data_IF_980011044515
#
_entry.id   IF_980011044515
#
_cell.length_a   1.000
_cell.length_b   1.000
_cell.length_c   1.000
_cell.angle_alpha   90.00
_cell.angle_beta   90.00
_cell.angle_gamma   90.00
#
_symmetry.space_group_name_H-M   'P 1'
#
loop_
_entity.id
_entity.type
_entity.pdbx_description
1 polymer ?
#
# COMPACT_ATOMS: atom_id res chain seq x y z
N UNK A 1 -20.40 -2.08 23.97
CA UNK A 1 -19.29 -1.03 23.59
C UNK A 1 -18.42 -1.74 22.45
N UNK A 2 -17.64 -0.67 21.50
CA UNK A 2 -16.76 -1.01 20.83
C UNK A 2 -15.44 -1.48 21.37
N UNK A 3 -14.84 -2.85 20.86
CA UNK A 3 -13.67 -2.60 21.74
C UNK A 3 -12.28 -2.28 21.41
N UNK A 4 -11.33 -2.26 21.48
CA UNK A 4 -10.00 -1.58 21.07
C UNK A 4 -9.84 -2.10 19.75
N UNK A 5 -9.63 -3.57 19.30
CA UNK A 5 -9.65 -4.19 18.59
C UNK A 5 -10.09 -3.57 17.22
N UNK A 6 -11.83 -3.54 17.44
CA UNK A 6 -12.66 -2.82 16.09
C UNK A 6 -11.99 -1.66 16.07
N UNK A 7 -11.38 -0.65 17.35
CA UNK A 7 -11.70 0.69 16.85
C UNK A 7 -9.70 1.07 16.26
N UNK A 8 -9.03 -0.32 16.67
CA UNK A 8 -7.94 -0.01 15.53
C UNK A 8 -8.20 -0.60 14.24
N UNK A 9 -8.77 -1.99 14.09
CA UNK A 9 -8.89 -2.22 12.97
C UNK A 9 -9.73 -1.18 11.71
N UNK A 10 -10.28 -0.18 12.80
CA UNK A 10 -11.30 1.15 12.09
C UNK A 10 -10.35 1.79 11.46
N UNK A 11 -9.31 1.99 12.13
CA UNK A 11 -8.49 3.02 11.70
C UNK A 11 -7.16 2.33 10.44
N UNK A 12 -6.66 1.37 11.08
CA UNK A 12 -6.19 0.25 10.04
C UNK A 12 -7.09 0.38 8.08
N UNK A 13 -7.97 -0.26 8.26
CA UNK A 13 -8.96 -0.04 7.83
C UNK A 13 -8.76 1.07 6.52
N UNK A 14 -9.26 2.33 7.59
CA UNK A 14 -9.49 3.73 6.87
C UNK A 14 -8.19 4.38 6.23
N UNK A 15 -6.85 4.03 6.84
CA UNK A 15 -5.71 4.73 6.66
C UNK A 15 -4.77 3.76 5.87
N UNK A 16 -5.18 2.22 5.40
CA UNK A 16 -3.98 1.77 4.62
C UNK A 16 -5.17 1.04 4.04
N UNK A 17 -4.52 -0.37 3.18
CA UNK A 17 -5.83 -0.90 2.18
C UNK A 17 -6.87 -1.54 2.90
N UNK A 18 -6.88 -1.97 3.53
CA UNK A 18 -7.64 -3.11 4.42
C UNK A 18 -7.15 -3.42 6.01
N UNK A 19 -7.84 -3.94 6.93
CA UNK A 19 -7.67 -4.12 8.20
C UNK A 19 -6.43 -5.56 8.24
N UNK A 20 -5.49 -5.10 8.03
CA UNK A 20 -4.22 -5.94 7.94
C UNK A 20 -3.92 -6.64 9.30
N UNK A 21 -3.96 -7.93 9.52
CA UNK A 21 -4.29 -8.54 10.85
C UNK A 21 -2.35 -8.05 11.83
N UNK A 22 -1.19 -7.73 11.06
CA UNK A 22 -0.72 -7.74 11.75
C UNK A 22 -0.11 -5.78 12.29
N UNK A 23 -0.76 -5.00 11.37
CA UNK A 23 -1.10 -3.71 11.57
C UNK A 23 -2.16 -3.19 12.43
N UNK A 24 -3.39 -4.29 12.98
CA UNK A 24 -3.95 -4.47 13.58
C UNK A 24 -3.27 -5.08 15.47
N UNK A 25 -2.63 -5.65 14.99
CA UNK A 25 -2.05 -5.94 16.72
C UNK A 25 -0.87 -5.18 17.05
N UNK A 26 -0.52 -4.21 16.10
CA UNK A 26 0.79 -3.50 16.13
C UNK A 26 0.40 -2.79 17.07
N UNK A 27 -1.25 -2.08 17.68
CA UNK A 27 -1.21 -0.92 18.37
C UNK A 27 -2.42 -1.23 19.33
N UNK A 28 -1.97 -0.99 20.62
CA UNK A 28 -2.72 -1.03 21.91
C UNK A 28 -4.02 -0.36 21.73
N UNK A 29 -4.42 0.70 21.29
CA UNK A 29 -5.79 1.57 20.96
C UNK A 29 -5.31 2.16 19.28
N UNK A 30 -6.86 3.23 19.57
CA UNK A 30 -7.09 4.44 18.16
C UNK A 30 -5.91 5.51 18.40
N UNK A 31 -5.69 5.63 19.38
CA UNK A 31 -5.08 6.40 19.34
C UNK A 31 -3.56 6.54 18.75
N UNK A 32 -2.92 5.34 19.27
CA UNK A 32 -1.39 4.52 19.06
C UNK A 32 -1.65 4.43 17.43
N UNK A 33 -2.38 3.59 16.86
CA UNK A 33 -2.66 3.52 15.65
C UNK A 33 -2.86 4.97 14.88
N UNK A 34 -3.54 5.95 15.12
CA UNK A 34 -4.08 7.09 13.99
C UNK A 34 -2.24 7.25 14.33
N UNK A 35 -1.70 7.85 15.28
CA UNK A 35 0.11 8.32 15.30
C UNK A 35 0.72 7.53 14.85
N UNK A 36 1.13 6.16 14.63
CA UNK A 36 1.37 5.12 14.20
C UNK A 36 1.68 5.68 12.35
N UNK A 37 0.08 5.21 12.32
CA UNK A 37 -0.27 4.93 10.00
C UNK A 37 0.44 6.63 9.95
N UNK A 38 -0.06 7.79 10.77
CA UNK A 38 0.67 8.99 10.02
C UNK A 38 1.84 9.59 10.26
N UNK A 39 2.92 8.21 11.53
CA UNK A 39 4.17 8.79 10.99
C UNK A 39 5.19 8.17 9.60
N UNK A 40 5.46 8.93 8.78
CA UNK A 40 6.01 9.11 8.14
C UNK A 40 7.06 9.04 7.40
N UNK A 41 8.11 8.58 8.82
CA UNK A 41 9.71 8.92 8.65
C UNK A 41 10.67 7.38 8.51
N UNK A 42 10.01 6.19 8.17
CA UNK A 42 10.28 5.23 8.13
C UNK A 42 10.67 5.18 6.94
N UNK A 43 12.09 4.70 6.73
CA UNK A 43 13.05 4.66 5.55
C UNK A 43 12.10 3.72 4.63
N UNK A 44 11.81 4.02 3.35
CA UNK A 44 11.07 3.19 2.25
C UNK A 44 12.13 1.67 2.21
N UNK A 45 11.19 0.43 2.03
CA UNK A 45 12.74 -0.50 0.99
C UNK A 45 12.40 -0.61 -0.44
N UNK A 46 13.91 -0.64 -0.31
CA UNK A 46 13.88 -0.99 -1.81
C UNK A 46 13.43 -1.89 -2.52
N UNK A 47 12.24 -1.20 -3.26
CA UNK A 47 11.49 -2.19 -4.19
C UNK A 47 12.76 -3.33 -4.80
N UNK A 48 11.66 -4.80 -5.41
CA UNK A 48 12.67 -5.57 -6.07
C UNK A 48 12.57 -4.76 -7.14
N UNK A 49 13.52 -5.64 -8.21
CA UNK A 49 13.83 -5.32 -9.57
C UNK A 49 12.51 -5.68 -10.62
N UNK A 50 11.87 -5.12 -11.63
CA UNK A 50 10.94 -6.16 -12.61
C UNK A 50 11.56 -6.31 -13.67
N UNK A 51 12.01 -7.33 -14.41
CA UNK A 51 12.16 -7.46 -15.72
C UNK A 51 11.46 -6.70 -16.64
N UNK A 52 11.56 -5.64 -17.52
CA UNK A 52 10.96 -4.86 -18.11
C UNK A 52 11.07 -5.99 -19.76
N UNK A 53 9.41 -5.73 -20.55
CA UNK A 53 9.78 -6.43 -21.94
C UNK A 53 10.87 -6.22 -22.38
N UNK A 54 11.66 -7.35 -23.69
CA UNK A 54 12.39 -6.94 -24.28
C UNK A 54 12.40 -6.05 -24.89
N UNK A 55 11.07 -6.45 -25.66
CA UNK A 55 10.98 -4.54 -26.86
C UNK A 55 9.42 -4.12 -26.47
N UNK A 56 8.77 -3.36 -27.18
CA UNK A 56 7.62 -2.75 -27.32
C UNK A 56 6.34 -3.70 -28.03
N UNK A 57 6.74 -4.59 -28.84
CA UNK A 57 5.69 -5.37 -29.49
C UNK A 57 5.81 -6.56 -28.11
N UNK A 58 6.59 -7.08 -27.27
CA UNK A 58 6.57 -7.95 -26.50
C UNK A 58 5.54 -7.17 -25.54
N UNK A 59 5.95 -5.95 -25.23
CA UNK A 59 4.80 -5.12 -23.86
C UNK A 59 3.80 -4.92 -24.63
N UNK A 60 2.92 -5.58 -25.94
CA UNK A 60 1.67 -5.44 -26.18
C UNK A 60 0.90 -5.94 -26.02
N UNK A 61 1.32 -7.43 -25.89
CA UNK A 61 1.04 -8.89 -25.89
C UNK A 61 -0.06 -8.90 -24.54
N UNK A 62 -1.08 -9.27 -24.49
CA UNK A 62 -1.76 -9.24 -23.51
C UNK A 62 -1.27 -10.23 -22.16
N UNK A 63 -1.33 -9.58 -20.95
CA UNK A 63 -0.60 -10.51 -19.86
C UNK A 63 1.15 -9.64 -20.09
N UNK A 64 1.33 -8.90 -21.18
CA UNK A 64 2.39 -8.94 -20.25
C UNK A 64 2.95 -7.70 -19.51
N UNK A 65 1.62 -7.04 -19.04
CA UNK A 65 1.67 -6.38 -17.99
C UNK A 65 1.58 -6.90 -16.86
N UNK A 66 1.49 -7.83 -16.01
CA UNK A 66 1.03 -8.82 -15.37
C UNK A 66 1.91 -8.59 -14.30
N UNK A 67 3.43 -9.10 -14.47
CA UNK A 67 4.50 -8.93 -13.75
C UNK A 67 4.42 -7.47 -13.07
N UNK A 68 4.29 -6.31 -13.86
CA UNK A 68 4.27 -4.98 -13.30
C UNK A 68 2.96 -5.05 -12.54
N UNK A 69 1.76 -5.20 -12.88
CA UNK A 69 0.87 -5.08 -12.14
C UNK A 69 1.01 -5.63 -11.00
N UNK A 70 1.47 -6.99 -10.94
CA UNK A 70 1.74 -7.73 -9.43
C UNK A 70 2.77 -7.29 -8.63
N UNK A 71 3.67 -6.75 -8.88
CA UNK A 71 5.01 -5.67 -8.34
C UNK A 71 4.22 -4.41 -7.80
N UNK A 72 3.14 -3.71 -8.48
CA UNK A 72 2.78 -2.57 -7.58
C UNK A 72 1.92 -3.08 -6.91
N UNK A 73 0.88 -3.98 -6.79
CA UNK A 73 0.10 -4.66 -6.11
C UNK A 73 1.22 -5.22 -4.48
N UNK A 74 1.95 -5.81 -4.75
CA UNK A 74 2.92 -6.18 -3.61
C UNK A 74 3.58 -5.24 -2.75
N UNK A 75 3.50 -3.62 -3.66
CA UNK A 75 4.20 -2.50 -3.19
C UNK A 75 3.22 -2.04 -2.23
N UNK A 76 2.14 -1.52 -3.19
CA UNK A 76 0.94 -1.10 -2.15
C UNK A 76 0.01 -1.72 -1.28
N UNK A 77 0.01 -2.87 -1.20
CA UNK A 77 -0.88 -3.71 0.00
C UNK A 77 0.67 -4.05 0.99
N UNK A 78 1.91 -4.73 0.81
CA UNK A 78 3.15 -4.94 1.91
C UNK A 78 3.54 -4.21 2.34
N UNK A 79 3.70 -2.63 2.09
CA UNK A 79 4.03 -1.42 2.72
C UNK A 79 4.21 -1.37 4.69
N UNK A 80 4.83 -0.60 5.08
CA UNK A 80 5.00 -0.42 6.26
C UNK A 80 4.77 1.23 6.29
N UNK A 81 4.81 1.28 5.16
CA UNK A 81 3.95 3.23 6.10
C UNK A 81 2.47 3.25 4.76
N UNK A 82 1.52 1.98 4.92
CA UNK A 82 0.58 2.14 3.90
C UNK A 82 -0.27 3.69 3.93
N UNK A 83 -0.27 4.24 4.74
CA UNK A 83 -0.92 5.52 4.27
C UNK A 83 -0.23 6.02 3.09
N UNK A 84 1.03 5.99 2.86
CA UNK A 84 2.00 6.75 1.58
C UNK A 84 1.46 5.63 0.74
N UNK A 85 1.31 4.53 0.42
CA UNK A 85 0.83 3.99 -0.54
C UNK A 85 -0.27 4.35 -0.86
N UNK A 86 -1.50 4.25 0.27
CA UNK A 86 -3.14 4.70 -0.19
C UNK A 86 -2.82 6.35 -0.67
N UNK A 87 -2.28 7.19 -0.33
CA UNK A 87 -2.12 8.54 -1.51
C UNK A 87 -1.50 8.55 -2.41
N UNK A 88 -0.69 7.43 -3.06
CA UNK A 88 -0.27 7.10 -3.85
C UNK A 88 -1.20 6.70 -5.00
N UNK A 89 -1.86 5.63 -4.20
CA UNK A 89 -3.33 4.89 -5.40
C UNK A 89 -4.43 6.49 -5.52
N UNK A 90 -4.44 6.94 -4.51
CA UNK A 90 -5.58 7.90 -4.47
C UNK A 90 -5.09 9.25 -5.49
N UNK A 91 -4.03 9.57 -6.08
CA UNK A 91 -3.54 10.29 -6.95
C UNK A 91 -2.99 9.75 -7.87
N UNK A 92 -2.92 8.47 -8.24
CA UNK A 92 -2.16 8.27 -9.66
C UNK A 92 -2.69 8.33 -10.73
N UNK A 93 -4.01 8.63 -10.99
CA UNK A 93 -4.32 8.70 -12.10
C UNK A 93 -5.22 10.58 -12.20
N UNK A 94 -4.23 11.36 -11.20
CA UNK A 94 -4.37 12.44 -11.02
C UNK A 94 -3.06 13.31 -11.26
N UNK A 95 -1.91 12.90 -11.20
CA UNK A 95 -0.56 13.79 -11.85
C UNK A 95 -0.56 12.77 -13.23
N UNK A 96 -0.97 11.83 -13.10
CA UNK A 96 -0.76 11.01 -14.84
C UNK A 96 -1.69 11.70 -15.90
N UNK A 97 -0.55 13.19 -16.33
CA UNK A 97 -0.93 13.74 -17.55
C UNK A 97 -0.85 12.94 -18.82
N UNK A 98 -1.38 13.04 -19.70
CA UNK A 98 -1.54 12.02 -21.37
C UNK A 98 -0.73 13.29 -21.98
#
# INVERSE_FOLDING_TARGET
>A
MVSNRERVSHVVRRLGFGPRPDLVERFDDATAAVAGMLDLTTPEATPPAVDPPPDVEAGRTPGSEDEGLRFWFEQLVGSTTPLRERLVWFWHDHFATS
#
